data_IF_066353614698
#
_entry.id   IF_066353614698
#
_cell.length_a   1.000
_cell.length_b   1.000
_cell.length_c   1.000
_cell.angle_alpha   90.00
_cell.angle_beta   90.00
_cell.angle_gamma   90.00
#
_symmetry.space_group_name_H-M   'P 1'
#
loop_
_entity.id
_entity.type
_entity.pdbx_description
1 polymer ?
#
# COMPACT_ATOMS: atom_id res chain seq x y z
N UNK A 1 11.78 -4.65 71.05
CA UNK A 1 12.90 -6.08 70.38
C UNK A 1 12.79 -5.22 68.60
N UNK A 2 14.33 -4.75 69.04
CA UNK A 2 14.90 -5.04 67.10
C UNK A 2 15.56 -6.26 67.21
N UNK A 3 16.02 -6.18 65.29
CA UNK A 3 17.28 -6.44 65.27
C UNK A 3 17.16 -5.12 63.84
N UNK A 4 18.17 -4.15 63.77
CA UNK A 4 19.60 -4.16 63.63
C UNK A 4 19.99 -4.75 62.06
N UNK A 5 20.56 -4.00 60.94
CA UNK A 5 21.44 -4.49 59.99
C UNK A 5 21.72 -2.87 59.09
N UNK A 6 22.43 -1.83 59.77
CA UNK A 6 24.56 -1.58 59.67
C UNK A 6 24.60 -1.70 58.30
N UNK A 7 24.83 -0.68 57.83
CA UNK A 7 25.85 -0.02 57.13
C UNK A 7 26.74 -0.80 55.84
N UNK A 8 27.33 -0.16 54.95
CA UNK A 8 28.41 -0.25 54.23
C UNK A 8 28.08 0.72 53.05
N UNK A 9 29.42 1.72 53.14
CA UNK A 9 29.43 2.82 52.24
C UNK A 9 29.92 2.20 50.86
N UNK A 10 29.88 2.12 49.64
CA UNK A 10 30.80 2.32 48.79
C UNK A 10 30.55 3.40 47.60
N UNK A 11 31.15 4.82 47.30
CA UNK A 11 31.17 5.73 46.81
C UNK A 11 32.11 5.59 45.43
N UNK A 12 31.45 5.29 44.17
CA UNK A 12 32.64 4.83 43.45
C UNK A 12 31.88 5.85 42.39
N UNK A 13 32.32 7.14 41.89
CA UNK A 13 32.22 8.29 41.09
C UNK A 13 32.53 7.53 39.66
N UNK A 14 31.36 7.97 38.81
CA UNK A 14 31.66 7.97 37.59
C UNK A 14 31.44 8.96 36.96
N UNK A 15 32.63 10.08 36.28
CA UNK A 15 32.26 10.97 35.82
C UNK A 15 31.62 10.54 34.31
N UNK A 16 30.23 11.09 34.15
CA UNK A 16 29.48 11.27 32.63
C UNK A 16 29.40 12.15 32.55
N UNK A 17 29.69 12.80 31.12
CA UNK A 17 29.49 14.18 30.82
C UNK A 17 27.61 14.90 30.73
N UNK A 18 27.98 16.19 31.39
CA UNK A 18 26.66 16.73 31.03
C UNK A 18 26.59 17.54 29.26
N UNK A 19 25.99 17.10 28.37
CA UNK A 19 26.13 17.80 27.45
C UNK A 19 24.83 18.75 27.41
N UNK A 20 25.21 20.01 27.45
CA UNK A 20 24.33 21.47 27.50
C UNK A 20 23.43 21.51 26.12
N UNK A 21 22.24 21.17 26.17
CA UNK A 21 21.06 21.75 25.45
C UNK A 21 21.12 23.18 25.55
N UNK A 22 21.84 23.92 24.26
CA UNK A 22 21.81 25.42 24.15
C UNK A 22 20.74 25.72 23.40
N UNK A 23 19.37 25.95 23.89
CA UNK A 23 18.33 26.25 22.92
C UNK A 23 18.78 27.43 21.94
N UNK A 24 18.84 27.23 20.99
CA UNK A 24 18.54 28.62 19.76
C UNK A 24 17.24 28.63 19.70
N UNK A 25 16.48 29.82 20.40
CA UNK A 25 15.48 30.59 19.96
C UNK A 25 16.06 31.22 18.80
N UNK A 26 15.32 30.58 17.48
CA UNK A 26 15.86 31.31 16.43
C UNK A 26 14.33 32.14 15.77
N UNK A 27 13.60 33.33 15.41
CA UNK A 27 12.71 33.97 15.07
C UNK A 27 12.50 33.77 14.06
N UNK A 28 11.46 32.84 13.03
CA UNK A 28 10.84 32.81 12.13
C UNK A 28 10.96 33.88 11.11
N UNK A 29 11.65 34.32 9.91
CA UNK A 29 11.72 35.36 9.05
C UNK A 29 12.13 34.96 8.08
N UNK A 30 10.91 34.85 7.22
CA UNK A 30 10.91 34.62 5.42
C UNK A 30 11.87 33.30 4.91
N UNK A 31 10.89 32.80 4.49
CA UNK A 31 11.11 31.35 3.68
C UNK A 31 11.84 32.24 2.18
N UNK A 32 12.73 32.13 1.97
CA UNK A 32 13.73 32.39 0.90
C UNK A 32 13.45 31.05 -0.08
N UNK A 33 12.56 31.19 -1.37
CA UNK A 33 13.17 30.25 -2.38
C UNK A 33 14.40 29.69 -3.02
N UNK A 34 14.59 28.76 -2.01
CA UNK A 34 16.22 28.00 -2.40
C UNK A 34 16.28 28.19 -4.08
N UNK A 35 17.33 29.03 -4.95
CA UNK A 35 17.56 29.18 -6.52
C UNK A 35 17.74 28.20 -7.19
N UNK A 36 16.91 27.37 -7.92
CA UNK A 36 16.87 26.24 -8.30
C UNK A 36 18.48 26.56 -9.50
N UNK A 37 18.84 25.88 -9.73
CA UNK A 37 20.47 25.68 -10.22
C UNK A 37 19.58 25.60 -12.35
N UNK A 38 20.43 27.14 -12.55
CA UNK A 38 20.00 27.74 -13.88
C UNK A 38 20.59 26.66 -15.05
N UNK A 39 18.94 25.99 -15.89
CA UNK A 39 19.22 25.20 -16.82
C UNK A 39 20.50 25.86 -17.97
N UNK A 40 21.05 25.29 -18.18
CA UNK A 40 22.22 25.79 -19.29
C UNK A 40 21.05 24.83 -21.03
N UNK A 41 20.85 25.94 -22.10
CA UNK A 41 20.29 25.70 -23.10
C UNK A 41 20.50 26.08 -24.33
N UNK A 42 20.49 25.34 -25.87
CA UNK A 42 20.89 25.93 -26.64
C UNK A 42 19.92 26.49 -27.39
N UNK A 43 19.99 27.49 -27.88
CA UNK A 43 18.59 28.08 -29.08
C UNK A 43 19.70 27.95 -30.35
N UNK A 44 18.09 27.99 -30.79
CA UNK A 44 18.81 28.33 -32.26
C UNK A 44 17.79 29.90 -32.98
N UNK A 45 18.09 30.75 -33.24
CA UNK A 45 17.92 32.03 -33.77
C UNK A 45 18.95 32.59 -35.10
N UNK A 46 18.24 32.13 -36.09
CA UNK A 46 19.42 32.73 -37.64
C UNK A 46 20.35 31.77 -37.31
N UNK A 47 20.59 30.64 -38.57
CA UNK A 47 21.60 30.18 -38.96
C UNK A 47 22.79 29.86 -38.08
N UNK A 48 22.90 29.99 -36.55
CA UNK A 48 23.68 29.73 -35.85
C UNK A 48 23.50 29.70 -34.14
N UNK A 49 24.09 28.22 -33.47
CA UNK A 49 23.52 28.18 -32.36
C UNK A 49 24.43 28.59 -31.10
N UNK A 50 23.43 29.68 -29.94
CA UNK A 50 24.31 29.99 -29.19
C UNK A 50 23.90 29.52 -27.79
N UNK A 51 24.84 29.88 -26.66
CA UNK A 51 24.40 29.46 -25.60
C UNK A 51 23.70 29.85 -24.92
N UNK A 52 22.38 30.07 -23.80
CA UNK A 52 21.42 31.05 -23.46
C UNK A 52 21.83 30.23 -21.73
N UNK A 53 21.65 31.08 -20.85
CA UNK A 53 21.46 30.71 -19.72
C UNK A 53 20.05 31.50 -19.08
N UNK A 54 18.86 30.32 -18.76
CA UNK A 54 17.31 30.92 -18.46
C UNK A 54 17.59 31.05 -16.84
N UNK A 55 17.28 32.30 -16.33
CA UNK A 55 16.52 32.74 -15.36
C UNK A 55 15.13 32.17 -15.15
N UNK A 56 14.68 31.21 -14.44
CA UNK A 56 13.39 30.84 -14.32
C UNK A 56 12.27 31.53 -12.99
N UNK A 57 13.45 32.76 -12.65
CA UNK A 57 12.92 33.42 -11.27
C UNK A 57 12.95 34.94 -11.80
N UNK A 58 13.53 35.59 -12.74
CA UNK A 58 13.51 36.76 -13.76
C UNK A 58 12.19 37.09 -14.29
N UNK A 59 12.00 36.10 -15.20
CA UNK A 59 11.23 36.19 -16.85
C UNK A 59 12.12 36.72 -17.91
N UNK A 60 13.52 36.36 -17.72
CA UNK A 60 14.23 36.88 -19.14
C UNK A 60 15.28 36.04 -18.95
N UNK A 61 15.82 36.05 -20.13
CA UNK A 61 16.96 34.80 -21.46
C UNK A 61 18.24 36.42 -20.75
N UNK A 62 19.31 35.38 -20.44
CA UNK A 62 20.60 36.23 -20.62
C UNK A 62 21.26 35.03 -21.77
N UNK A 63 21.61 35.82 -22.31
CA UNK A 63 22.70 35.31 -23.81
C UNK A 63 23.57 35.76 -23.47
N UNK A 64 25.10 34.63 -23.67
CA UNK A 64 26.35 34.94 -23.57
C UNK A 64 26.56 35.62 -25.18
N UNK A 65 27.13 35.85 -25.88
CA UNK A 65 27.50 36.19 -26.95
C UNK A 65 29.19 35.43 -27.07
N UNK A 66 29.65 35.26 -28.32
CA UNK A 66 30.98 34.93 -28.47
C UNK A 66 31.63 35.49 -28.20
N UNK A 67 31.42 37.33 -28.23
CA UNK A 67 32.47 38.20 -27.71
C UNK A 67 32.48 38.27 -26.21
N UNK A 68 31.49 37.52 -25.53
CA UNK A 68 31.58 37.67 -23.83
C UNK A 68 30.82 38.66 -23.11
N UNK A 69 30.31 39.11 -24.29
CA UNK A 69 28.81 40.45 -23.92
C UNK A 69 27.35 39.47 -23.40
N UNK A 70 26.74 39.78 -22.18
CA UNK A 70 25.61 39.14 -22.19
C UNK A 70 24.21 40.24 -22.47
N UNK A 71 23.49 39.64 -23.83
CA UNK A 71 22.55 40.39 -23.70
C UNK A 71 21.08 40.48 -23.61
N UNK A 72 20.03 40.92 -22.94
CA UNK A 72 18.80 40.54 -22.44
C UNK A 72 18.27 40.41 -23.28
N UNK A 73 17.12 38.92 -22.74
CA UNK A 73 15.50 39.18 -23.92
C UNK A 73 14.38 39.06 -22.79
N UNK A 74 13.30 39.46 -22.21
CA UNK A 74 11.88 39.34 -21.86
C UNK A 74 11.72 38.47 -22.33
N UNK A 75 10.85 37.42 -22.10
CA UNK A 75 10.30 36.25 -22.10
C UNK A 75 8.81 36.55 -22.50
N UNK A 76 8.00 37.30 -21.66
CA UNK A 76 7.10 38.17 -22.43
C UNK A 76 6.71 39.10 -23.67
N UNK A 77 7.84 39.35 -23.77
CA UNK A 77 8.59 40.08 -25.17
C UNK A 77 7.74 39.20 -26.39
N UNK A 78 7.04 39.76 -27.85
CA UNK A 78 6.89 39.59 -29.09
C UNK A 78 8.00 38.10 -29.08
N UNK A 79 9.49 38.81 -29.27
CA UNK A 79 10.42 38.25 -29.58
C UNK A 79 10.81 36.64 -28.76
N UNK A 80 10.59 36.98 -27.02
CA UNK A 80 10.58 35.58 -26.62
C UNK A 80 9.61 34.82 -26.92
N UNK A 81 8.43 35.31 -26.82
CA UNK A 81 7.40 33.88 -27.11
C UNK A 81 7.78 33.20 -27.93
N UNK A 82 8.02 33.88 -29.19
CA UNK A 82 8.24 33.01 -31.00
C UNK A 82 9.54 32.08 -30.38
N UNK A 83 10.43 32.42 -29.64
CA UNK A 83 12.16 31.90 -29.13
C UNK A 83 11.53 30.56 -28.77
N UNK A 84 10.64 30.50 -28.00
CA UNK A 84 10.26 28.82 -27.36
C UNK A 84 8.66 28.65 -27.84
N UNK A 85 8.33 29.46 -29.34
CA UNK A 85 7.03 28.65 -30.19
C UNK A 85 7.56 27.89 -31.17
N UNK A 86 7.41 26.40 -30.17
CA UNK A 86 7.70 25.57 -30.93
C UNK A 86 6.71 25.48 -32.36
N UNK A 87 6.99 25.50 -33.93
CA UNK A 87 6.58 25.46 -35.08
C UNK A 87 5.87 24.03 -35.46
N UNK A 88 5.08 23.63 -36.13
CA UNK A 88 5.55 22.02 -36.82
C UNK A 88 6.45 22.25 -37.90
N UNK A 89 6.94 23.49 -38.17
CA UNK A 89 7.84 23.56 -39.70
C UNK A 89 8.93 23.07 -38.62
N UNK A 90 9.24 23.58 -37.43
CA UNK A 90 10.64 23.58 -36.19
C UNK A 90 10.62 22.06 -35.84
N UNK A 91 9.66 21.66 -35.78
CA UNK A 91 9.38 20.21 -35.49
C UNK A 91 9.70 19.20 -36.66
N UNK A 92 9.42 19.69 -37.84
CA UNK A 92 9.94 18.62 -39.52
C UNK A 92 11.60 18.90 -39.74
N UNK A 93 12.05 20.44 -39.74
CA UNK A 93 13.36 20.59 -39.41
C UNK A 93 14.23 20.03 -38.34
N UNK A 94 13.86 20.19 -37.01
CA UNK A 94 14.81 18.52 -36.49
C UNK A 94 14.30 17.65 -36.44
N UNK A 95 13.35 16.94 -37.18
CA UNK A 95 13.40 15.77 -37.43
C UNK A 95 14.01 15.28 -39.04
N UNK A 96 14.28 16.25 -39.75
CA UNK A 96 15.05 16.19 -41.17
C UNK A 96 16.63 15.92 -40.52
N UNK A 97 16.69 16.72 -39.43
CA UNK A 97 18.38 17.31 -38.75
C UNK A 97 19.20 16.23 -37.88
N UNK A 98 17.86 15.25 -37.12
CA UNK A 98 17.96 14.35 -36.29
C UNK A 98 17.70 13.15 -36.76
N UNK A 99 17.70 12.85 -38.05
CA UNK A 99 17.96 11.56 -38.29
C UNK A 99 16.78 10.36 -37.91
N UNK A 100 15.73 11.36 -37.18
CA UNK A 100 14.69 10.87 -35.69
C UNK A 100 13.88 9.49 -36.30
N UNK A 101 14.44 8.15 -37.12
CA UNK A 101 13.49 7.24 -37.52
C UNK A 101 12.95 6.22 -36.63
N UNK A 102 11.49 7.13 -36.07
CA UNK A 102 10.39 6.52 -34.99
C UNK A 102 9.63 5.52 -35.81
N UNK A 103 9.78 5.09 -37.29
CA UNK A 103 9.14 4.35 -37.98
C UNK A 103 9.96 2.76 -37.43
N UNK A 104 10.19 2.22 -36.49
CA UNK A 104 10.09 0.90 -36.23
C UNK A 104 10.65 0.56 -34.96
N UNK A 105 10.71 2.22 -34.00
CA UNK A 105 10.43 2.38 -32.35
C UNK A 105 9.72 1.47 -31.76
N UNK A 106 8.29 1.58 -32.92
CA UNK A 106 7.45 0.92 -31.54
C UNK A 106 6.94 0.01 -33.22
N UNK A 107 7.24 -1.53 -32.61
CA UNK A 107 7.03 -2.57 -33.69
C UNK A 107 5.20 -2.81 -34.08
N UNK A 108 4.98 -2.53 -35.04
CA UNK A 108 3.19 -2.79 -35.08
C UNK A 108 3.06 -4.08 -33.89
N UNK A 109 2.42 -3.57 -33.80
CA UNK A 109 1.53 -5.45 -33.19
C UNK A 109 2.54 -6.11 -31.79
N UNK A 110 3.08 -5.20 -30.94
CA UNK A 110 3.96 -5.85 -29.39
C UNK A 110 2.51 -5.46 -29.08
N UNK A 111 2.37 -6.99 -28.32
CA UNK A 111 0.88 -6.66 -27.11
C UNK A 111 1.31 -6.06 -26.01
N UNK A 112 0.24 -5.23 -25.77
CA UNK A 112 0.23 -4.31 -24.90
C UNK A 112 0.84 -5.09 -23.20
N UNK A 113 2.11 -4.59 -22.69
CA UNK A 113 2.29 -5.01 -21.34
C UNK A 113 1.65 -4.47 -20.72
N UNK A 114 1.63 -5.64 -19.36
CA UNK A 114 0.68 -5.50 -18.04
C UNK A 114 1.05 -3.78 -17.69
N UNK A 115 0.06 -3.24 -17.17
CA UNK A 115 -0.09 -2.36 -16.54
C UNK A 115 1.01 -2.64 -14.97
N UNK A 116 1.66 -1.63 -14.12
CA UNK A 116 1.51 -2.44 -12.93
C UNK A 116 0.76 -2.29 -12.07
N UNK A 117 -0.62 -1.98 -12.34
CA UNK A 117 -1.73 -2.02 -11.59
C UNK A 117 -2.23 -4.07 -12.10
N UNK A 118 -1.99 -3.82 -13.14
CA UNK A 118 -2.41 -5.57 -13.58
C UNK A 118 -1.69 -6.73 -13.13
N UNK A 119 -0.34 -6.02 -12.94
CA UNK A 119 0.89 -7.03 -12.47
C UNK A 119 0.60 -7.21 -10.93
N UNK A 120 0.22 -6.40 -9.86
CA UNK A 120 0.16 -6.08 -9.10
C UNK A 120 -1.07 -6.54 -8.30
N UNK A 121 -2.64 -6.75 -9.22
CA UNK A 121 -3.58 -7.69 -9.02
C UNK A 121 -3.30 -9.00 -9.23
N UNK A 122 -2.59 -9.68 -10.25
CA UNK A 122 -2.13 -11.09 -10.66
C UNK A 122 -1.31 -11.44 -9.59
N UNK A 123 -0.20 -10.80 -8.94
CA UNK A 123 0.27 -11.02 -7.51
C UNK A 123 -0.59 -11.11 -6.67
N UNK A 124 -1.40 -10.61 -6.68
CA UNK A 124 -2.30 -10.43 -5.51
C UNK A 124 -3.15 -12.12 -5.28
N UNK A 125 -3.47 -11.74 -6.23
CA UNK A 125 -4.46 -13.35 -6.69
C UNK A 125 -4.26 -14.37 -6.35
N UNK A 126 -2.63 -14.26 -6.81
CA UNK A 126 -1.69 -16.11 -7.07
C UNK A 126 -1.11 -16.39 -5.30
N UNK A 127 -1.98 -15.17 -4.41
CA UNK A 127 -1.39 -15.31 -2.85
C UNK A 127 -3.10 -15.69 -2.52
N UNK A 128 -3.94 -15.79 -2.98
CA UNK A 128 -5.35 -16.58 -2.09
C UNK A 128 -5.11 -17.52 -2.07
N UNK A 129 -5.63 -17.84 -0.94
CA UNK A 129 -5.77 -19.28 -0.27
C UNK A 129 -6.97 -19.69 -0.21
N UNK A 130 -7.67 -20.88 -0.29
CA UNK A 130 -8.46 -21.57 0.48
C UNK A 130 -9.43 -20.79 1.28
N UNK A 131 -10.31 -21.31 2.06
CA UNK A 131 -10.99 -20.82 2.92
C UNK A 131 -11.20 -20.95 4.25
N UNK A 132 -10.72 -22.50 4.23
CA UNK A 132 -10.20 -23.58 5.83
C UNK A 132 -9.04 -23.59 5.37
N UNK A 133 -7.97 -23.55 6.01
CA UNK A 133 -6.82 -23.61 6.51
C UNK A 133 -6.49 -25.11 6.42
N UNK A 134 -5.02 -25.60 5.46
CA UNK A 134 -4.56 -26.92 5.68
C UNK A 134 -4.25 -27.08 7.30
N UNK A 135 -4.86 -28.35 7.64
CA UNK A 135 -4.22 -29.01 8.96
C UNK A 135 -3.03 -29.61 8.98
N UNK A 136 -2.11 -29.19 9.70
CA UNK A 136 -1.23 -30.17 10.18
C UNK A 136 -0.97 -31.57 10.18
N UNK A 137 -0.42 -32.59 9.85
CA UNK A 137 -0.66 -34.23 9.65
C UNK A 137 -0.92 -34.05 10.90
N UNK A 138 -1.78 -35.56 11.49
CA UNK A 138 -2.01 -35.87 12.41
C UNK A 138 -2.97 -34.97 13.37
N UNK A 139 -3.32 -33.99 12.82
CA UNK A 139 -4.12 -32.84 13.42
C UNK A 139 -5.41 -33.79 13.84
N UNK A 140 -6.23 -34.25 14.85
CA UNK A 140 -7.49 -34.63 15.14
C UNK A 140 -8.29 -33.25 15.49
N UNK A 141 -9.54 -33.57 15.06
CA UNK A 141 -10.81 -32.96 15.13
C UNK A 141 -11.57 -33.26 15.99
N UNK A 142 -11.74 -33.24 17.37
CA UNK A 142 -12.19 -33.40 18.26
C UNK A 142 -13.67 -33.00 18.18
N UNK A 143 -14.96 -33.49 17.78
CA UNK A 143 -16.23 -32.89 18.06
C UNK A 143 -16.88 -32.22 18.97
N UNK A 144 -16.55 -32.45 20.48
CA UNK A 144 -17.18 -32.54 21.72
C UNK A 144 -15.80 -30.66 21.81
N UNK A 145 -15.10 -30.26 21.55
CA UNK A 145 -14.35 -29.60 21.32
C UNK A 145 -15.58 -28.35 21.07
N UNK A 146 -16.18 -28.56 19.77
CA UNK A 146 -17.05 -26.75 19.39
C UNK A 146 -18.60 -27.10 20.49
N UNK A 147 -18.25 -25.87 21.40
CA UNK A 147 -19.56 -25.79 22.62
C UNK A 147 -20.36 -24.99 21.92
N UNK A 148 -20.12 -23.68 21.15
CA UNK A 148 -21.26 -23.27 20.51
C UNK A 148 -20.22 -22.09 19.49
N UNK A 149 -21.44 -21.64 18.97
CA UNK A 149 -21.22 -20.49 17.74
C UNK A 149 -22.45 -20.22 17.55
N UNK A 150 -22.04 -18.25 17.32
CA UNK A 150 -23.27 -17.28 16.74
C UNK A 150 -22.52 -16.36 15.89
N UNK A 151 -23.07 -16.25 14.58
CA UNK A 151 -23.21 -15.68 13.68
C UNK A 151 -24.43 -14.64 13.48
N UNK A 152 -23.46 -12.89 13.34
CA UNK A 152 -24.26 -11.70 14.08
C UNK A 152 -23.69 -11.16 12.54
N UNK A 153 -24.78 -10.24 11.91
CA UNK A 153 -24.32 -9.54 10.79
C UNK A 153 -24.40 -8.03 11.34
N UNK A 154 -23.54 -7.18 11.24
CA UNK A 154 -23.11 -5.95 12.13
C UNK A 154 -23.31 -4.79 11.42
N UNK A 155 -23.82 -4.81 10.17
CA UNK A 155 -24.25 -3.71 9.14
C UNK A 155 -25.44 -4.01 8.61
N UNK A 156 -26.21 -2.79 8.35
CA UNK A 156 -27.39 -2.65 8.00
C UNK A 156 -27.51 -1.56 6.56
N UNK A 157 -28.05 -2.09 5.31
CA UNK A 157 -28.19 -0.83 4.57
C UNK A 157 -27.22 -2.04 2.76
N UNK A 158 -27.37 -1.05 1.72
CA UNK A 158 -27.18 -1.80 0.81
C UNK A 158 -25.28 -1.85 0.34
N UNK A 159 -24.63 -2.74 -0.28
CA UNK A 159 -23.90 -3.03 -0.30
C UNK A 159 -22.53 -3.84 0.64
N UNK A 160 -23.08 -3.77 1.92
CA UNK A 160 -21.88 -4.80 2.97
C UNK A 160 -22.42 -5.61 3.84
N UNK A 161 -22.69 -6.98 3.25
CA UNK A 161 -22.78 -8.01 4.13
C UNK A 161 -21.60 -8.27 5.51
N UNK A 162 -20.97 -7.41 6.26
CA UNK A 162 -20.42 -7.44 7.39
C UNK A 162 -20.99 -8.33 8.53
N UNK A 163 -20.34 -9.55 8.75
CA UNK A 163 -20.52 -10.54 9.70
C UNK A 163 -19.24 -11.51 10.32
N UNK A 164 -19.86 -10.69 11.83
CA UNK A 164 -19.24 -11.52 12.69
C UNK A 164 -19.70 -13.08 13.28
N UNK A 165 -18.86 -13.90 13.52
CA UNK A 165 -18.94 -15.30 13.87
C UNK A 165 -17.80 -15.28 15.12
N UNK A 166 -18.70 -15.19 16.37
CA UNK A 166 -18.11 -15.02 17.19
C UNK A 166 -18.25 -17.51 17.73
N UNK A 167 -17.11 -18.08 17.90
CA UNK A 167 -17.26 -19.37 18.10
C UNK A 167 -16.66 -19.57 19.68
N UNK A 168 -17.27 -20.60 20.71
CA UNK A 168 -17.17 -21.11 21.87
C UNK A 168 -16.46 -22.70 21.58
N UNK A 169 -14.84 -22.82 22.04
CA UNK A 169 -14.53 -24.11 21.99
C UNK A 169 -14.06 -24.31 23.43
N UNK A 170 -13.34 -25.54 23.24
CA UNK A 170 -12.52 -26.12 24.42
C UNK A 170 -11.26 -25.34 24.36
N UNK A 171 -10.33 -24.90 25.28
CA UNK A 171 -9.02 -24.29 25.64
C UNK A 171 -8.25 -25.05 25.31
N UNK A 172 -6.88 -24.87 24.49
CA UNK A 172 -6.19 -25.57 24.06
C UNK A 172 -6.52 -26.31 22.81
N UNK A 173 -7.25 -25.77 21.93
CA UNK A 173 -7.92 -26.19 20.73
C UNK A 173 -7.01 -25.48 19.76
N UNK A 174 -6.46 -26.08 18.67
CA UNK A 174 -5.70 -25.19 17.53
C UNK A 174 -5.99 -23.92 16.72
N UNK A 175 -5.50 -22.88 16.38
CA UNK A 175 -6.00 -21.43 16.11
C UNK A 175 -6.23 -21.85 14.75
N UNK A 176 -6.06 -23.06 13.49
CA UNK A 176 -6.62 -23.42 12.52
C UNK A 176 -7.92 -24.31 12.65
N UNK A 177 -7.98 -25.01 13.64
CA UNK A 177 -9.33 -25.74 13.90
C UNK A 177 -10.39 -25.00 14.57
N UNK A 178 -9.70 -23.84 15.37
CA UNK A 178 -10.90 -22.86 15.78
C UNK A 178 -11.35 -22.12 14.58
N UNK A 179 -10.43 -21.61 13.68
CA UNK A 179 -10.65 -20.80 12.60
C UNK A 179 -11.98 -21.40 11.36
N UNK A 180 -11.32 -22.58 11.72
CA UNK A 180 -12.22 -23.41 10.81
C UNK A 180 -13.58 -23.96 11.10
N UNK A 181 -13.64 -23.90 12.26
CA UNK A 181 -15.30 -23.88 12.61
C UNK A 181 -16.45 -22.59 12.66
N UNK A 182 -15.43 -21.10 13.39
CA UNK A 182 -16.12 -20.08 12.74
C UNK A 182 -16.47 -19.76 10.93
N UNK A 183 -15.22 -20.42 10.26
CA UNK A 183 -15.62 -20.69 8.67
C UNK A 183 -16.93 -21.55 8.51
N UNK A 184 -17.04 -22.19 8.88
CA UNK A 184 -17.80 -23.38 8.45
C UNK A 184 -19.43 -23.03 8.98
N UNK A 185 -19.08 -22.36 10.24
CA UNK A 185 -20.18 -21.87 10.41
C UNK A 185 -20.53 -20.68 9.74
N UNK A 186 -19.95 -19.72 9.27
CA UNK A 186 -20.37 -19.10 8.35
C UNK A 186 -21.06 -18.78 6.99
N UNK A 187 -20.26 -20.49 6.73
CA UNK A 187 -21.15 -20.93 5.40
C UNK A 187 -22.36 -21.96 5.52
N UNK A 188 -22.75 -22.07 6.44
CA UNK A 188 -24.30 -22.81 6.69
C UNK A 188 -25.05 -21.58 6.45
N UNK A 189 -24.61 -20.62 7.53
CA UNK A 189 -25.30 -18.96 7.85
C UNK A 189 -25.62 -18.72 6.42
N UNK A 190 -24.62 -17.88 5.47
CA UNK A 190 -24.82 -17.82 4.37
C UNK A 190 -25.35 -18.51 3.16
N UNK A 191 -25.27 -20.12 3.12
CA UNK A 191 -26.41 -20.65 2.24
C UNK A 191 -27.86 -20.30 2.35
N UNK A 192 -27.95 -20.62 3.82
CA UNK A 192 -29.22 -19.98 4.36
C UNK A 192 -29.93 -18.43 4.15
N UNK A 193 -28.89 -17.77 4.10
CA UNK A 193 -29.01 -16.18 3.53
C UNK A 193 -28.75 -15.78 2.02
N UNK A 194 -28.66 -17.32 1.36
CA UNK A 194 -28.03 -16.98 -0.42
C UNK A 194 -26.78 -16.05 -0.41
N UNK A 195 -25.78 -16.36 0.20
CA UNK A 195 -24.86 -15.43 -0.28
C UNK A 195 -23.67 -16.69 -0.75
N UNK A 196 -23.42 -16.53 -1.94
CA UNK A 196 -22.48 -17.89 -2.80
C UNK A 196 -21.23 -17.37 -2.17
N UNK A 197 -20.80 -15.99 -1.91
CA UNK A 197 -19.33 -16.40 -1.27
C UNK A 197 -19.04 -15.26 -0.07
N UNK A 198 -17.90 -15.22 0.64
CA UNK A 198 -17.35 -14.31 2.13
C UNK A 198 -15.82 -14.24 1.77
N UNK A 199 -15.73 -13.12 2.35
CA UNK A 199 -14.38 -13.01 2.56
C UNK A 199 -13.75 -12.37 3.90
N UNK A 200 -12.61 -13.24 4.53
CA UNK A 200 -12.13 -13.13 5.87
C UNK A 200 -11.49 -11.64 6.15
N UNK A 201 -12.21 -11.11 7.05
CA UNK A 201 -11.24 -9.68 7.17
C UNK A 201 -10.68 -9.53 8.26
N UNK A 202 -10.75 -10.22 9.46
CA UNK A 202 -9.75 -10.47 10.47
C UNK A 202 -10.14 -11.69 11.49
N UNK A 203 -9.28 -11.88 12.51
CA UNK A 203 -9.66 -12.93 13.50
C UNK A 203 -9.10 -12.36 15.19
N UNK A 204 -10.25 -12.66 15.72
CA UNK A 204 -9.30 -12.28 17.41
C UNK A 204 -10.01 -13.43 18.01
N UNK A 205 -8.75 -13.94 18.92
CA UNK A 205 -8.75 -14.85 20.06
C UNK A 205 -8.63 -14.14 21.47
N UNK A 206 -9.50 -14.75 22.37
CA UNK A 206 -9.29 -14.70 23.43
C UNK A 206 -9.80 -15.83 24.56
N UNK A 207 -9.16 -16.00 25.73
CA UNK A 207 -9.58 -17.01 26.47
C UNK A 207 -9.89 -16.47 27.84
N UNK A 208 -11.03 -17.52 28.18
CA UNK A 208 -12.30 -16.84 29.11
C UNK A 208 -12.62 -18.19 29.75
N UNK A 209 -12.56 -17.86 31.19
CA UNK A 209 -13.32 -19.23 32.25
C UNK A 209 -13.06 -20.42 31.46
N UNK A 210 -11.19 -20.73 31.23
CA UNK A 210 -10.99 -22.19 31.05
C UNK A 210 -11.72 -22.67 29.76
N UNK A 211 -12.17 -21.44 28.82
CA UNK A 211 -12.60 -21.93 27.46
C UNK A 211 -11.83 -20.65 25.96
N UNK A 212 -11.98 -21.25 25.03
CA UNK A 212 -11.22 -20.38 23.69
C UNK A 212 -12.52 -19.81 23.50
N UNK A 213 -12.83 -18.72 23.24
CA UNK A 213 -13.45 -17.79 22.24
C UNK A 213 -12.71 -17.05 20.93
N UNK A 214 -13.34 -16.98 19.86
CA UNK A 214 -12.97 -16.92 18.51
C UNK A 214 -13.83 -15.65 17.78
N UNK A 215 -13.36 -14.76 17.43
CA UNK A 215 -14.27 -13.65 16.64
C UNK A 215 -13.68 -13.61 15.34
N UNK A 216 -14.61 -14.19 14.71
CA UNK A 216 -14.07 -14.05 12.72
C UNK A 216 -15.09 -12.77 12.56
N UNK A 217 -14.66 -11.82 11.78
CA UNK A 217 -15.21 -11.25 11.04
C UNK A 217 -14.71 -11.40 9.35
N UNK A 218 -16.26 -11.66 8.56
CA UNK A 218 -16.48 -11.80 7.13
C UNK A 218 -17.24 -10.50 6.68
N UNK A 219 -16.43 -10.46 4.96
CA UNK A 219 -17.44 -9.78 3.94
C UNK A 219 -18.23 -10.51 2.96
N UNK A 220 -19.79 -10.45 3.03
CA UNK A 220 -20.28 -11.48 1.95
C UNK A 220 -20.60 -10.52 0.91
N UNK A 221 -20.76 -11.37 -0.38
CA UNK A 221 -21.04 -10.86 -1.55
C UNK A 221 -21.28 -11.88 -2.72
N UNK A 222 -22.24 -11.23 -3.32
CA UNK A 222 -22.90 -12.14 -5.17
C UNK A 222 -21.86 -12.46 -5.77
N UNK A 223 -21.04 -11.84 -5.53
CA UNK A 223 -19.66 -12.41 -6.79
C UNK A 223 -18.20 -12.45 -6.05
N UNK A 224 -17.46 -13.37 -6.46
CA UNK A 224 -16.07 -13.71 -6.08
C UNK A 224 -15.26 -12.71 -5.60
N UNK A 225 -14.96 -12.10 -4.21
CA UNK A 225 -14.51 -11.02 -3.97
C UNK A 225 -12.91 -11.38 -4.10
N UNK A 226 -12.24 -10.35 -4.31
CA UNK A 226 -10.64 -9.90 -4.06
C UNK A 226 -9.98 -10.21 -2.41
N UNK A 227 -9.49 -11.40 -2.36
CA UNK A 227 -8.92 -11.67 -0.76
C UNK A 227 -7.99 -12.56 -0.59
N UNK A 228 -7.33 -12.92 0.35
CA UNK A 228 -6.12 -13.92 0.84
C UNK A 228 -7.09 -15.14 1.05
N UNK A 229 -8.10 -15.16 1.73
CA UNK A 229 -9.41 -16.14 2.07
C UNK A 229 -10.41 -15.91 1.67
N UNK A 230 -11.33 -16.54 0.79
CA UNK A 230 -12.09 -16.27 -0.03
C UNK A 230 -12.54 -17.87 0.14
N UNK A 231 -13.85 -18.00 1.26
CA UNK A 231 -14.96 -18.71 1.16
C UNK A 231 -15.66 -18.88 -0.44
N UNK A 232 -15.96 -19.87 -0.88
CA UNK A 232 -17.12 -20.24 -1.51
C UNK A 232 -18.12 -20.93 -0.93
N UNK A 233 -19.42 -20.55 -0.85
CA UNK A 233 -20.08 -20.90 0.24
C UNK A 233 -20.22 -22.91 0.14
N UNK A 234 -20.67 -23.03 -0.95
CA UNK A 234 -20.57 -24.76 -1.43
C UNK A 234 -19.89 -25.52 -1.14
N UNK A 235 -18.64 -24.80 -1.78
CA UNK A 235 -17.40 -25.61 -1.56
C UNK A 235 -17.44 -25.71 -0.20
N UNK A 236 -17.50 -24.79 0.56
CA UNK A 236 -16.55 -24.45 1.77
C UNK A 236 -18.01 -25.40 3.09
N UNK A 237 -18.61 -26.00 2.47
CA UNK A 237 -19.86 -26.66 3.31
C UNK A 237 -18.96 -28.25 2.78
N UNK A 238 -19.27 -28.87 1.56
CA UNK A 238 -18.60 -29.77 1.23
C UNK A 238 -17.21 -30.01 2.46
N UNK A 239 -16.36 -29.15 2.55
CA UNK A 239 -15.53 -29.26 2.69
C UNK A 239 -15.35 -29.22 5.00
N UNK A 240 -16.19 -28.89 4.83
CA UNK A 240 -16.41 -29.10 6.41
C UNK A 240 -17.31 -30.60 6.87
N UNK A 241 -17.98 -30.93 5.84
CA UNK A 241 -18.80 -32.22 5.90
C UNK A 241 -17.51 -33.06 6.14
N UNK A 242 -16.64 -33.29 5.11
CA UNK A 242 -15.41 -33.97 4.85
C UNK A 242 -14.62 -33.77 6.37
N UNK A 243 -14.78 -32.72 6.69
CA UNK A 243 -13.54 -32.79 7.90
C UNK A 243 -14.50 -32.89 9.63
N UNK A 244 -16.08 -32.93 9.08
CA UNK A 244 -16.67 -33.20 10.55
C UNK A 244 -16.79 -32.27 11.31
N UNK A 245 -16.49 -31.07 10.61
CA UNK A 245 -16.81 -29.88 11.44
C UNK A 245 -18.11 -29.25 11.77
N UNK A 246 -18.94 -28.83 12.59
CA UNK A 246 -20.29 -29.10 12.38
C UNK A 246 -20.32 -27.10 11.64
N UNK A 247 -21.75 -27.24 11.13
CA UNK A 247 -22.35 -25.51 10.77
C UNK A 247 -22.95 -25.07 11.52
N UNK A 248 -23.79 -23.62 11.24
CA UNK A 248 -24.57 -22.63 11.90
C UNK A 248 -26.08 -22.75 11.44
#
# INVERSE_FOLDING_TARGET
MTPTVRTSASVTALIGAVLALSGCMQTSTGGGAEARPPVAASVAGGDRLGRARVSSQSGEILILEEDGSVTTMDLDSPGGRDAFAVTEADLEALNQNLDLDFAGLVAPNRPREKTAQQKALEAFAARTQPALPVLAEGTEIAPESFIAVQVVPLNRGAGADLVEVTANLQQGVDADIAFSYATCALAGWARDNGNPYGRHVRTLQAERNGKLLIGSAFLLSDSKPMGLRVMETEETLRECDARGIPTA
#
